data_IF_190685179347
#
_entry.id   IF_190685179347
#
_cell.length_a   1.000
_cell.length_b   1.000
_cell.length_c   1.000
_cell.angle_alpha   90.00
_cell.angle_beta   90.00
_cell.angle_gamma   90.00
#
_symmetry.space_group_name_H-M   'P 1'
#
loop_
_entity.id
_entity.type
_entity.pdbx_description
1 polymer ?
#
# COMPACT_ATOMS: atom_id res chain seq x y z
N UNK A 1 25.58 0.31 -6.04
CA UNK A 1 24.49 0.97 -4.72
C UNK A 1 23.34 1.11 -5.57
N UNK A 2 22.46 0.46 -5.61
CA UNK A 2 21.59 0.86 -6.71
C UNK A 2 20.76 2.09 -5.64
N UNK A 3 20.50 3.11 -5.73
CA UNK A 3 19.89 4.21 -5.23
C UNK A 3 18.09 3.80 -5.29
N UNK A 4 17.64 3.38 -4.00
CA UNK A 4 16.26 3.38 -3.96
C UNK A 4 15.55 4.10 -4.19
N UNK A 5 14.59 4.27 -5.41
CA UNK A 5 13.94 5.04 -6.03
C UNK A 5 12.91 5.25 -4.92
N UNK A 6 13.24 7.16 -4.60
CA UNK A 6 12.17 7.61 -3.56
C UNK A 6 10.71 7.75 -3.94
N UNK A 7 10.19 7.98 -2.73
CA UNK A 7 8.15 8.02 -3.52
C UNK A 7 7.72 9.07 -4.03
N UNK A 8 8.98 10.29 -3.99
CA UNK A 8 8.75 11.43 -4.62
C UNK A 8 8.97 11.05 -6.10
N UNK A 9 10.34 10.53 -6.50
CA UNK A 9 11.11 10.14 -7.78
C UNK A 9 9.71 9.27 -8.32
N UNK A 10 9.46 8.59 -7.63
CA UNK A 10 8.32 7.56 -8.06
C UNK A 10 6.68 8.78 -8.89
N UNK A 11 6.78 9.42 -7.48
CA UNK A 11 5.78 10.56 -8.13
C UNK A 11 5.39 11.28 -9.52
N UNK A 12 6.92 11.65 -9.86
CA UNK A 12 7.65 12.34 -10.45
C UNK A 12 7.53 11.56 -12.16
N UNK A 13 8.24 10.73 -11.94
CA UNK A 13 7.85 9.49 -13.02
C UNK A 13 6.75 9.36 -13.31
N UNK A 14 5.39 9.15 -12.80
CA UNK A 14 4.09 8.76 -12.65
C UNK A 14 3.34 10.08 -13.27
N UNK A 15 3.92 11.29 -13.23
CA UNK A 15 2.99 12.41 -13.29
C UNK A 15 4.20 13.06 -14.86
N UNK A 16 4.81 12.30 -15.26
CA UNK A 16 6.03 12.27 -16.75
C UNK A 16 5.20 12.87 -17.93
N UNK A 17 5.44 13.78 -18.47
CA UNK A 17 4.75 14.03 -19.77
C UNK A 17 4.56 12.85 -20.70
N UNK A 18 5.55 12.29 -20.71
CA UNK A 18 5.84 10.94 -22.29
C UNK A 18 5.26 9.74 -20.81
N UNK A 19 4.30 9.19 -21.50
CA UNK A 19 3.33 7.93 -21.50
C UNK A 19 4.19 6.66 -20.71
N UNK A 20 5.62 6.60 -21.56
CA UNK A 20 7.02 5.53 -21.36
C UNK A 20 6.98 5.87 -20.20
N UNK A 21 7.25 7.04 -19.90
CA UNK A 21 7.96 6.86 -18.16
C UNK A 21 7.45 6.48 -17.35
N UNK A 22 6.42 7.08 -17.39
CA UNK A 22 4.97 6.24 -16.77
C UNK A 22 4.64 4.63 -16.61
N UNK A 23 4.63 4.49 -18.08
CA UNK A 23 4.92 2.89 -17.98
C UNK A 23 6.20 2.36 -17.22
N UNK A 24 7.49 2.99 -17.52
CA UNK A 24 8.34 2.23 -16.64
C UNK A 24 8.51 2.68 -14.80
N UNK A 25 7.59 3.93 -14.61
CA UNK A 25 7.48 3.52 -12.76
C UNK A 25 6.33 2.86 -12.78
N UNK A 26 5.06 2.41 -13.18
CA UNK A 26 4.31 1.51 -13.52
C UNK A 26 4.79 0.08 -12.84
N UNK A 27 5.77 -0.33 -13.90
CA UNK A 27 6.77 -1.34 -13.99
C UNK A 27 7.38 -1.91 -13.01
N UNK A 28 8.61 -0.62 -12.41
CA UNK A 28 9.63 -0.39 -11.01
C UNK A 28 8.49 -1.05 -9.77
N UNK A 29 7.02 -0.64 -9.98
CA UNK A 29 6.17 -0.63 -8.90
C UNK A 29 5.71 -2.21 -8.88
N UNK A 30 5.87 -2.66 -9.56
CA UNK A 30 5.39 -4.04 -10.21
C UNK A 30 6.44 -5.34 -9.67
N UNK A 31 7.65 -4.76 -9.91
CA UNK A 31 9.15 -5.31 -9.29
C UNK A 31 8.89 -5.27 -8.07
N UNK A 32 8.68 -4.16 -7.55
CA UNK A 32 9.20 -4.40 -5.58
C UNK A 32 7.75 -5.01 -5.09
N UNK A 33 6.59 -5.14 -5.81
CA UNK A 33 5.83 -6.05 -5.71
C UNK A 33 6.12 -7.53 -5.41
N UNK A 34 6.90 -8.23 -6.49
CA UNK A 34 7.32 -9.08 -6.43
C UNK A 34 8.10 -9.73 -5.75
N UNK A 35 9.12 -8.89 -4.90
CA UNK A 35 9.98 -8.83 -3.93
C UNK A 35 9.30 -8.57 -2.99
N UNK A 36 8.18 -8.66 -2.28
CA UNK A 36 7.74 -8.04 -1.06
C UNK A 36 6.53 -8.39 -1.41
N UNK A 37 6.24 -9.76 -1.86
CA UNK A 37 5.22 -10.54 -2.04
C UNK A 37 4.63 -11.07 0.07
N UNK A 38 5.16 -11.07 1.08
CA UNK A 38 4.96 -11.07 2.16
C UNK A 38 4.26 -10.22 2.93
N UNK A 39 4.28 -8.80 2.03
CA UNK A 39 3.15 -7.50 2.79
C UNK A 39 2.26 -7.73 2.50
N UNK A 40 1.56 -7.37 3.58
CA UNK A 40 0.14 -6.99 4.09
C UNK A 40 -0.57 -6.39 2.83
N UNK A 41 0.34 -5.35 2.36
CA UNK A 41 -0.48 -4.10 0.72
C UNK A 41 -0.43 -4.95 -0.11
N UNK A 42 0.32 -6.17 -0.62
CA UNK A 42 0.45 -6.90 -1.78
C UNK A 42 -0.43 -7.30 -2.87
N UNK A 43 -1.75 -7.71 -1.67
CA UNK A 43 -2.95 -8.30 -2.71
C UNK A 43 -3.57 -7.24 -3.38
N UNK A 44 -3.39 -5.86 -2.21
CA UNK A 44 -4.12 -4.82 -2.76
C UNK A 44 -3.39 -3.90 -3.97
N UNK A 45 -2.16 -4.28 -3.81
CA UNK A 45 -1.11 -3.46 -4.98
C UNK A 45 -1.34 -4.09 -6.05
N UNK A 46 -1.27 -5.67 -6.04
CA UNK A 46 -1.20 -6.35 -7.25
C UNK A 46 -2.57 -5.94 -7.94
N UNK A 47 -3.56 -5.95 -7.17
CA UNK A 47 -4.73 -5.46 -8.00
C UNK A 47 -5.46 -4.24 -8.46
N UNK A 48 -4.11 -3.31 -7.60
CA UNK A 48 -4.00 -2.05 -8.62
C UNK A 48 -3.47 -1.79 -9.58
N UNK A 49 -2.23 -2.79 -9.65
CA UNK A 49 -1.28 -2.83 -11.02
C UNK A 49 -1.63 -3.48 -12.24
N UNK A 50 -2.73 -4.59 -12.06
CA UNK A 50 -3.32 -5.06 -12.91
C UNK A 50 -4.66 -4.29 -13.96
N UNK A 51 -4.47 -3.55 -13.06
CA UNK A 51 -6.00 -2.33 -13.80
C UNK A 51 -5.57 -1.15 -14.70
N UNK A 52 -3.68 -1.40 -14.52
CA UNK A 52 -2.78 -0.70 -15.20
C UNK A 52 -2.92 1.30 -15.27
N UNK A 53 -1.93 2.11 -15.85
CA UNK A 53 -2.06 3.25 -16.24
C UNK A 53 -3.88 4.07 -16.88
N UNK A 54 -4.20 4.72 -15.65
CA UNK A 54 -5.44 5.24 -16.44
C UNK A 54 -5.14 6.40 -17.62
N UNK A 55 -6.25 6.27 -18.60
CA UNK A 55 -6.11 6.68 -19.75
C UNK A 55 -5.63 8.46 -19.46
N UNK A 56 -6.69 9.07 -18.64
CA UNK A 56 -6.74 10.59 -18.40
C UNK A 56 -5.11 11.23 -18.01
N UNK A 57 -5.26 12.59 -18.73
CA UNK A 57 -3.91 13.57 -18.84
C UNK A 57 -3.49 13.54 -17.32
N UNK A 58 -2.21 14.24 -17.30
CA UNK A 58 -1.78 14.19 -15.94
C UNK A 58 -2.23 15.19 -14.92
N UNK A 59 -2.64 16.22 -15.31
CA UNK A 59 -3.51 17.21 -15.29
C UNK A 59 -5.16 16.86 -14.54
N UNK A 60 -5.26 15.97 -15.14
CA UNK A 60 -6.81 15.78 -14.54
C UNK A 60 -6.86 14.97 -12.74
N UNK A 61 -7.62 15.48 -12.47
CA UNK A 61 -7.93 15.41 -10.79
C UNK A 61 -8.06 14.05 -10.43
N UNK A 62 -8.57 12.95 -11.39
CA UNK A 62 -8.73 11.99 -11.17
C UNK A 62 -7.29 10.75 -11.46
N UNK A 63 -6.72 11.39 -12.16
CA UNK A 63 -5.13 11.16 -12.50
C UNK A 63 -4.29 11.24 -11.25
N UNK A 64 -4.10 12.60 -10.80
CA UNK A 64 -3.85 12.99 -9.59
C UNK A 64 -4.06 12.10 -8.40
N UNK A 65 -5.10 11.94 -7.96
CA UNK A 65 -5.70 10.79 -7.24
C UNK A 65 -5.37 9.23 -6.97
N UNK A 66 -5.26 9.28 -8.90
CA UNK A 66 -4.80 7.76 -8.52
C UNK A 66 -2.89 7.44 -8.91
N UNK A 67 -2.30 8.83 -9.09
CA UNK A 67 -1.01 8.73 -8.76
C UNK A 67 -0.85 8.88 -6.89
N UNK A 68 -1.67 9.67 -6.06
CA UNK A 68 -1.60 9.70 -5.02
C UNK A 68 -1.75 8.36 -4.14
N UNK A 69 -2.59 7.33 -5.20
CA UNK A 69 -2.83 6.52 -4.18
C UNK A 69 -1.47 4.86 -4.81
N UNK A 70 -0.54 5.23 -6.19
CA UNK A 70 0.05 4.56 -6.31
C UNK A 70 1.33 4.71 -5.39
N UNK A 71 1.73 6.38 -4.70
CA UNK A 71 2.65 6.82 -4.09
C UNK A 71 2.58 6.19 -2.73
N UNK A 72 0.96 6.40 -2.16
CA UNK A 72 0.60 5.63 -0.64
C UNK A 72 0.63 4.03 -0.51
N UNK A 73 0.81 3.01 -1.76
CA UNK A 73 0.92 1.76 -1.80
C UNK A 73 2.78 1.44 -1.66
N UNK A 74 3.33 2.57 -2.77
CA UNK A 74 4.77 2.42 -2.55
C UNK A 74 5.34 2.95 -1.09
N UNK A 75 4.79 3.59 -0.19
CA UNK A 75 5.30 3.91 1.23
C UNK A 75 4.69 3.06 2.03
N UNK A 76 3.67 2.04 1.74
CA UNK A 76 3.18 1.52 2.62
C UNK A 76 4.16 -0.01 2.90
N UNK A 77 4.56 -0.47 1.37
CA UNK A 77 5.69 -1.18 1.09
C UNK A 77 6.76 -1.75 1.69
N UNK A 78 7.37 0.00 1.79
CA UNK A 78 8.40 0.52 2.08
C UNK A 78 9.03 0.86 4.01
N UNK A 79 7.50 0.91 4.39
CA UNK A 79 7.58 0.99 5.63
C UNK A 79 7.74 0.12 6.33
N UNK A 80 9.03 0.29 7.40
CA UNK A 80 9.52 -0.31 8.27
C UNK A 80 8.13 -1.47 8.72
N UNK A 81 7.80 -2.83 9.44
CA UNK A 81 7.24 -3.33 9.68
C UNK A 81 7.05 -3.12 12.01
N UNK A 82 5.89 -1.55 11.65
CA UNK A 82 5.78 -1.46 13.17
C UNK A 82 5.71 -2.64 14.15
N UNK A 83 6.44 -2.65 14.87
CA UNK A 83 6.05 -4.25 15.65
C UNK A 83 4.74 -4.16 16.11
N UNK A 84 4.33 -5.35 16.06
CA UNK A 84 2.96 -6.06 16.27
C UNK A 84 2.58 -5.08 17.76
N UNK A 85 1.36 -4.53 18.09
CA UNK A 85 0.91 -3.88 18.66
C UNK A 85 0.23 -5.29 19.89
N UNK A 86 0.45 -5.04 21.09
CA UNK A 86 -0.27 -6.21 21.93
C UNK A 86 -1.26 -5.93 21.57
N UNK A 87 -2.44 -6.87 21.29
CA UNK A 87 -3.67 -7.10 21.41
C UNK A 87 -3.94 -7.55 22.41
N UNK A 88 -4.07 -6.62 23.61
CA UNK A 88 -4.82 -7.37 25.11
C UNK A 88 -6.33 -7.63 24.74
N UNK A 89 -5.94 -9.19 24.80
CA UNK A 89 -7.25 -10.07 24.98
C UNK A 89 -7.34 -9.35 25.89
N UNK A 90 -8.81 -9.10 26.29
CA UNK A 90 -9.60 -8.56 27.41
C UNK A 90 -10.35 -10.19 27.80
N UNK A 91 -9.23 -10.48 29.36
CA UNK A 91 -9.89 -11.76 29.76
C UNK A 91 -11.20 -11.47 29.74
N UNK A 92 -12.51 -11.94 29.84
CA UNK A 92 -14.00 -11.59 29.80
C UNK A 92 -13.56 -12.79 31.00
N UNK A 93 -13.68 -12.20 32.27
CA UNK A 93 -13.69 -12.93 33.76
C UNK A 93 -14.89 -13.06 33.57
N UNK A 94 -15.61 -14.42 34.16
CA UNK A 94 -17.26 -14.81 34.15
C UNK A 94 -17.17 -14.30 35.58
N UNK A 95 -18.42 -13.51 35.50
CA UNK A 95 -19.28 -12.83 36.46
C UNK A 95 -20.61 -14.26 36.65
N UNK A 96 -20.38 -14.46 38.00
CA UNK A 96 -21.22 -15.57 38.32
C UNK A 96 -21.82 -16.00 39.80
N UNK A 97 -21.58 -14.86 40.84
CA UNK A 97 -21.76 -15.13 42.68
C UNK A 97 -23.64 -15.68 42.48
N UNK A 98 -23.15 -16.77 42.61
CA UNK A 98 -24.22 -17.73 43.48
C UNK A 98 -25.45 -17.02 44.55
N UNK A 99 -26.07 -18.31 44.74
CA UNK A 99 -26.70 -18.40 45.69
C UNK A 99 -28.39 -18.52 45.45
N UNK A 100 -29.39 -19.46 46.16
CA UNK A 100 -30.17 -19.92 46.97
C UNK A 100 -31.28 -20.52 46.40
N UNK A 101 -31.15 -21.29 46.95
CA UNK A 101 -32.31 -22.59 47.10
C UNK A 101 -32.29 -23.68 48.43
N UNK A 102 -32.33 -23.41 49.61
CA UNK A 102 -33.68 -24.72 50.43
C UNK A 102 -34.32 -23.74 51.22
#
# INVERSE_FOLDING_TARGET
MGQKTTAQALREQLMAPHAIERVHAMHALELELEEARANPVADELEAFTARGIPYYAPEDPDYREWVAKAVAYWEKLHAEPHAPVPRMSAAKVRGGRAKHLA
#
